data_IF_332615249623
#
_entry.id   IF_332615249623
#
_cell.length_a   1.000
_cell.length_b   1.000
_cell.length_c   1.000
_cell.angle_alpha   90.00
_cell.angle_beta   90.00
_cell.angle_gamma   90.00
#
_symmetry.space_group_name_H-M   'P 1'
#
loop_
_entity.id
_entity.type
_entity.pdbx_description
1 polymer ?
#
# COMPACT_ATOMS: atom_id res chain seq x y z
N UNK A 1 33.62 29.06 -7.37
CA UNK A 1 33.49 28.25 -8.17
C UNK A 1 33.93 26.75 -7.17
N UNK A 2 33.40 26.14 -6.96
CA UNK A 2 34.05 24.57 -6.46
C UNK A 2 34.78 24.12 -7.23
N UNK A 3 35.88 23.51 -6.51
CA UNK A 3 36.90 22.43 -7.43
C UNK A 3 36.85 21.28 -7.01
N UNK A 4 36.80 20.39 -8.15
CA UNK A 4 36.75 18.90 -8.05
C UNK A 4 36.99 18.62 -6.44
N UNK A 5 38.23 19.11 -5.85
CA UNK A 5 38.76 18.99 -4.46
C UNK A 5 37.52 18.44 -3.37
N UNK A 6 36.93 20.26 -3.36
CA UNK A 6 35.58 20.53 -2.84
C UNK A 6 34.49 19.76 -3.05
N UNK A 7 34.30 19.05 -4.46
CA UNK A 7 33.29 18.32 -4.41
C UNK A 7 33.47 17.35 -3.53
N UNK A 8 34.66 16.73 -4.05
CA UNK A 8 34.94 15.28 -3.31
C UNK A 8 34.97 15.42 -1.91
N UNK A 9 35.38 16.44 -1.02
CA UNK A 9 35.18 16.38 0.02
C UNK A 9 33.82 16.47 0.80
N UNK A 10 32.62 17.02 -0.11
CA UNK A 10 31.65 17.23 0.31
C UNK A 10 30.95 15.30 0.06
N UNK A 11 31.48 15.11 -1.38
CA UNK A 11 30.84 13.47 -1.40
C UNK A 11 31.50 12.70 0.27
N UNK A 12 32.29 12.75 0.03
CA UNK A 12 32.38 12.25 1.45
C UNK A 12 31.93 12.12 2.92
N UNK A 13 31.85 13.58 2.80
CA UNK A 13 30.80 13.87 4.14
C UNK A 13 29.38 13.62 4.05
N UNK A 14 28.86 13.72 2.97
CA UNK A 14 27.28 12.78 2.74
C UNK A 14 27.65 11.92 2.96
N UNK A 15 28.52 10.54 2.58
CA UNK A 15 28.66 9.51 2.74
C UNK A 15 29.04 9.11 3.98
N UNK A 16 30.15 9.85 4.89
CA UNK A 16 30.19 9.76 6.29
C UNK A 16 28.73 9.91 7.09
N UNK A 17 27.79 10.85 7.03
CA UNK A 17 26.86 11.52 7.11
C UNK A 17 25.87 10.02 6.95
N UNK A 18 26.00 9.66 5.89
CA UNK A 18 24.44 8.31 5.46
C UNK A 18 24.62 7.51 5.79
N UNK A 19 26.39 6.97 5.77
CA UNK A 19 26.32 5.32 6.48
C UNK A 19 25.95 5.57 8.22
N UNK A 20 26.69 6.49 9.02
CA UNK A 20 26.18 7.01 10.07
C UNK A 20 24.57 6.63 10.54
N UNK A 21 23.69 7.21 9.58
CA UNK A 21 22.34 7.50 9.57
C UNK A 21 21.79 6.18 9.44
N UNK A 22 22.74 5.00 8.38
CA UNK A 22 21.87 4.09 7.90
C UNK A 22 22.52 2.84 9.13
N UNK A 23 23.49 2.89 9.72
CA UNK A 23 23.57 2.21 11.07
C UNK A 23 22.73 2.76 12.24
N UNK A 24 22.89 3.58 12.61
CA UNK A 24 21.58 4.31 13.81
C UNK A 24 20.06 3.69 13.63
N UNK A 25 19.63 3.54 11.98
CA UNK A 25 18.61 2.83 11.94
C UNK A 25 18.57 1.13 11.60
N UNK A 26 19.44 0.60 11.96
CA UNK A 26 19.66 -0.80 11.47
C UNK A 26 20.03 -1.28 13.15
N UNK A 27 20.44 -0.05 13.85
CA UNK A 27 20.84 -1.01 15.21
C UNK A 27 19.65 -1.17 15.93
N UNK A 28 19.09 -2.32 16.06
CA UNK A 28 17.69 -2.51 16.92
C UNK A 28 17.43 -2.12 18.53
N UNK A 29 18.72 -1.56 19.44
CA UNK A 29 18.66 -0.94 20.09
C UNK A 29 18.16 0.54 20.32
N UNK A 30 18.79 1.13 18.90
CA UNK A 30 18.38 2.68 19.03
C UNK A 30 17.37 3.04 18.17
N UNK A 31 16.65 1.89 17.12
CA UNK A 31 15.44 1.95 16.17
C UNK A 31 14.92 0.36 16.54
N UNK A 32 13.81 0.35 17.59
CA UNK A 32 13.71 -1.21 17.40
C UNK A 32 12.69 -1.53 16.61
N UNK A 33 12.43 -2.82 16.45
CA UNK A 33 11.47 -2.95 15.22
C UNK A 33 10.24 -2.56 16.33
N UNK A 34 8.99 -2.57 15.67
CA UNK A 34 7.51 -2.50 16.15
C UNK A 34 7.19 -4.09 15.79
N UNK A 35 6.82 -4.61 16.99
CA UNK A 35 5.61 -6.23 16.49
C UNK A 35 4.77 -5.71 16.07
N UNK A 36 4.25 -6.85 15.07
CA UNK A 36 2.62 -6.00 14.27
C UNK A 36 1.77 -5.99 15.23
N UNK A 37 1.54 -6.38 16.55
CA UNK A 37 0.83 -5.80 17.62
C UNK A 37 0.95 -4.44 17.80
N UNK A 38 1.86 -3.56 18.04
CA UNK A 38 2.30 -2.53 18.20
C UNK A 38 2.30 -1.74 16.83
N UNK A 39 2.71 -2.05 15.99
CA UNK A 39 2.21 -1.27 14.71
C UNK A 39 0.89 -1.40 14.40
N UNK A 40 0.09 -2.29 14.84
CA UNK A 40 -1.40 -2.13 14.77
C UNK A 40 -1.97 -0.98 15.86
N UNK A 41 -1.03 -0.99 16.76
CA UNK A 41 -2.09 0.17 17.61
C UNK A 41 -1.44 1.39 17.34
N UNK A 42 -0.50 1.61 16.91
CA UNK A 42 0.42 3.06 16.46
C UNK A 42 -0.53 3.43 14.98
N UNK A 43 -0.94 2.43 14.07
CA UNK A 43 -1.51 2.83 12.36
C UNK A 43 -2.86 3.07 12.52
N UNK A 44 -3.31 2.21 13.41
CA UNK A 44 -5.25 2.41 13.53
C UNK A 44 -5.60 3.42 14.64
N UNK A 45 -6.39 3.93 14.05
CA UNK A 45 -7.10 4.14 15.55
C UNK A 45 -8.23 3.64 16.35
N UNK A 46 -7.90 3.13 16.96
CA UNK A 46 -9.00 1.64 17.55
C UNK A 46 -10.34 1.38 17.45
N UNK A 47 -11.43 2.23 16.93
CA UNK A 47 -12.57 2.09 16.14
C UNK A 47 -12.14 2.20 14.60
N UNK A 48 -12.01 2.30 14.27
CA UNK A 48 -11.69 2.17 12.53
C UNK A 48 -11.61 0.72 12.23
N UNK A 49 -10.58 0.13 13.05
CA UNK A 49 -10.17 -0.81 12.16
C UNK A 49 -11.46 -1.87 12.71
N UNK A 50 -12.50 -1.63 13.42
CA UNK A 50 -13.66 -2.23 13.84
C UNK A 50 -14.77 -2.02 13.34
N UNK A 51 -14.91 -0.95 12.43
CA UNK A 51 -16.12 -0.43 11.67
C UNK A 51 -16.66 -1.28 10.81
N UNK A 52 -17.82 -1.65 10.67
CA UNK A 52 -18.44 -2.61 9.75
C UNK A 52 -18.16 -2.69 8.52
N UNK A 53 -17.76 -3.86 7.70
CA UNK A 53 -17.81 -3.59 6.35
C UNK A 53 -19.51 -3.30 5.90
N UNK A 54 -19.22 -2.64 5.07
CA UNK A 54 -20.56 -2.27 4.36
C UNK A 54 -21.05 -3.40 3.67
N UNK A 55 -22.40 -4.27 4.48
CA UNK A 55 -22.42 -5.60 3.66
C UNK A 55 -23.48 -5.81 2.24
N UNK A 56 -23.90 -4.63 1.72
CA UNK A 56 -24.51 -4.78 0.60
C UNK A 56 -23.99 -5.56 -0.10
N UNK A 57 -24.74 -6.35 -1.44
CA UNK A 57 -23.88 -7.20 -2.12
C UNK A 57 -23.12 -6.15 -3.48
N UNK A 58 -21.76 -6.43 -3.16
CA UNK A 58 -20.63 -5.89 -3.75
C UNK A 58 -21.02 -5.91 -5.70
N UNK A 59 -20.80 -4.99 -6.51
CA UNK A 59 -20.88 -5.17 -7.58
C UNK A 59 -20.04 -5.63 -8.29
N UNK A 60 -19.29 -6.86 -8.83
CA UNK A 60 -18.47 -7.14 -9.37
C UNK A 60 -19.09 -7.87 -10.75
N UNK A 61 -17.96 -8.29 -11.45
CA UNK A 61 -18.03 -8.81 -12.68
C UNK A 61 -18.38 -10.19 -12.82
N UNK A 62 -17.57 -10.94 -12.00
CA UNK A 62 -17.43 -12.58 -12.16
C UNK A 62 -17.05 -13.06 -10.57
N UNK A 63 -17.45 -14.29 -10.50
CA UNK A 63 -16.99 -14.86 -9.23
C UNK A 63 -15.52 -15.09 -8.66
N UNK A 64 -15.29 -14.77 -7.53
CA UNK A 64 -13.60 -14.55 -6.97
C UNK A 64 -13.07 -15.88 -7.46
N UNK A 65 -13.29 -16.78 -7.33
CA UNK A 65 -12.96 -17.88 -7.72
C UNK A 65 -12.82 -18.10 -9.28
N UNK A 66 -13.37 -18.00 -10.36
CA UNK A 66 -13.56 -17.40 -11.55
C UNK A 66 -12.37 -16.58 -12.33
N UNK A 67 -11.33 -15.51 -11.31
CA UNK A 67 -10.23 -14.89 -11.78
C UNK A 67 -9.28 -15.88 -12.14
N UNK A 68 -8.32 -15.21 -13.53
CA UNK A 68 -7.72 -16.20 -13.78
C UNK A 68 -6.47 -16.10 -13.72
N UNK A 69 -6.38 -15.01 -12.33
CA UNK A 69 -5.27 -14.85 -11.32
C UNK A 69 -5.29 -15.18 -9.91
N UNK A 70 -6.70 -15.87 -9.77
CA UNK A 70 -6.62 -16.54 -8.47
C UNK A 70 -6.12 -17.74 -8.93
N UNK A 71 -6.56 -17.91 -10.00
CA UNK A 71 -5.81 -19.56 -10.49
C UNK A 71 -4.75 -19.78 -10.63
N UNK A 72 -3.96 -18.89 -11.54
CA UNK A 72 -2.86 -18.61 -11.51
C UNK A 72 -1.35 -18.77 -10.06
N UNK A 73 -2.74 -17.76 -8.88
CA UNK A 73 -1.70 -17.85 -7.70
C UNK A 73 -1.97 -19.33 -7.00
N UNK A 74 -2.73 -20.34 -7.14
CA UNK A 74 -3.51 -21.22 -6.01
C UNK A 74 -2.44 -22.43 -7.05
N UNK A 75 -2.01 -22.18 -7.89
CA UNK A 75 -1.01 -23.39 -9.01
C UNK A 75 0.19 -23.40 -8.58
N UNK A 76 0.77 -21.87 -8.11
CA UNK A 76 1.90 -21.89 -8.11
C UNK A 76 2.82 -22.71 -7.14
N UNK A 77 3.98 -22.87 -7.33
CA UNK A 77 4.70 -23.76 -6.55
C UNK A 77 5.21 -22.74 -5.95
N UNK A 78 5.15 -23.27 -4.43
CA UNK A 78 5.96 -22.14 -3.04
C UNK A 78 6.56 -23.06 -2.22
N UNK A 79 7.91 -22.77 -2.67
CA UNK A 79 9.32 -23.06 -1.80
C UNK A 79 9.48 -22.38 -0.49
N UNK A 80 10.00 -23.02 0.56
CA UNK A 80 10.47 -21.71 1.62
C UNK A 80 10.97 -22.80 3.08
N UNK A 81 11.72 -22.46 4.01
CA UNK A 81 11.92 -22.69 5.35
C UNK A 81 12.18 -22.20 6.19
N UNK A 82 11.24 -22.35 7.61
CA UNK A 82 11.65 -21.55 8.81
C UNK A 82 12.89 -21.54 9.06
N UNK A 83 13.01 -20.96 10.31
CA UNK A 83 14.48 -20.40 10.76
C UNK A 83 15.09 -22.03 11.66
N UNK A 84 14.82 -22.75 11.65
CA UNK A 84 15.13 -24.15 11.53
C UNK A 84 15.49 -24.84 10.64
N UNK A 85 15.06 -24.19 9.56
CA UNK A 85 15.53 -25.07 8.11
C UNK A 85 14.68 -26.43 8.08
N UNK A 86 13.23 -26.14 8.19
CA UNK A 86 12.00 -27.22 7.92
C UNK A 86 11.34 -26.26 6.85
N UNK A 87 10.62 -27.51 6.30
CA UNK A 87 10.29 -26.80 5.15
C UNK A 87 8.74 -26.30 5.49
N UNK A 88 8.20 -25.34 4.65
CA UNK A 88 6.77 -24.43 5.51
C UNK A 88 5.95 -24.83 4.62
N UNK A 89 4.73 -25.27 5.17
CA UNK A 89 3.53 -25.77 4.56
C UNK A 89 3.41 -24.26 3.14
N UNK A 90 3.20 -25.38 1.67
CA UNK A 90 2.55 -24.16 0.81
C UNK A 90 1.61 -23.16 0.82
N UNK A 91 0.44 -23.50 1.60
CA UNK A 91 -0.70 -22.13 1.66
C UNK A 91 -0.27 -21.31 2.60
N UNK A 92 1.12 -21.02 3.16
CA UNK A 92 1.86 -20.19 4.06
C UNK A 92 2.64 -19.54 3.20
N UNK A 93 2.88 -19.80 2.21
CA UNK A 93 3.70 -19.28 1.56
C UNK A 93 3.25 -17.98 0.50
N UNK A 94 3.40 -16.82 0.40
CA UNK A 94 3.54 -15.91 -0.58
C UNK A 94 4.41 -14.94 -0.52
N UNK A 95 4.54 -14.43 -1.93
CA UNK A 95 5.45 -13.29 -2.16
C UNK A 95 4.68 -12.19 -2.20
N UNK A 96 4.79 -11.08 -1.94
CA UNK A 96 4.55 -9.89 -1.01
C UNK A 96 3.36 -9.06 -2.74
N UNK A 97 3.82 -9.49 -4.02
CA UNK A 97 2.80 -8.90 -4.96
C UNK A 97 1.43 -10.19 -4.43
N UNK A 98 1.77 -10.95 -5.07
CA UNK A 98 0.34 -12.10 -4.59
C UNK A 98 -0.48 -11.70 -3.65
N UNK A 99 0.24 -11.21 -2.38
CA UNK A 99 -0.70 -10.95 -0.93
C UNK A 99 -1.28 -9.75 -0.86
N UNK A 100 -0.69 -8.11 -1.65
CA UNK A 100 -1.33 -7.35 -1.88
C UNK A 100 -2.25 -7.61 -3.01
N UNK A 101 -2.66 -8.68 -3.93
CA UNK A 101 -3.30 -8.76 -4.76
C UNK A 101 -4.47 -9.31 -4.24
N UNK A 102 -4.00 -10.41 -3.69
CA UNK A 102 -5.17 -11.25 -2.75
C UNK A 102 -6.31 -10.40 -1.39
N UNK A 103 -5.54 -9.65 -1.10
CA UNK A 103 -6.31 -8.89 -0.03
C UNK A 103 -6.39 -7.88 -0.50
N UNK A 104 -6.75 -6.73 -1.47
CA UNK A 104 -6.97 -5.85 -2.32
C UNK A 104 -8.02 -6.49 -3.03
N UNK A 105 -7.99 -7.53 -3.79
CA UNK A 105 -8.92 -8.23 -4.91
C UNK A 105 -10.43 -8.93 -3.58
N UNK A 106 -9.80 -9.43 -2.50
CA UNK A 106 -10.75 -9.76 -1.26
C UNK A 106 -12.04 -8.91 -1.11
N UNK A 107 -11.15 -7.12 -0.95
CA UNK A 107 -12.10 -6.52 -0.41
C UNK A 107 -13.06 -6.09 -1.55
N UNK A 108 -12.52 -6.23 -2.91
CA UNK A 108 -14.33 -5.81 -3.65
C UNK A 108 -15.60 -6.47 -3.60
N UNK A 109 -15.29 -7.94 -2.84
CA UNK A 109 -16.17 -8.95 -2.85
C UNK A 109 -17.02 -8.76 -1.45
N UNK A 110 -16.20 -8.14 -0.57
CA UNK A 110 -16.72 -8.01 0.76
C UNK A 110 -17.68 -6.67 1.18
N UNK A 111 -16.81 -5.99 0.35
CA UNK A 111 -16.98 -4.37 0.71
C UNK A 111 -17.49 -3.68 -0.73
N UNK A 112 -18.70 -3.78 -0.50
CA UNK A 112 -19.52 -2.00 -1.77
C UNK A 112 -18.72 -1.02 -1.79
N UNK A 113 -18.62 -0.40 -1.21
CA UNK A 113 -17.51 0.90 -1.01
C UNK A 113 -16.32 1.37 -0.94
N UNK A 114 -15.87 -0.30 -1.32
CA UNK A 114 -14.35 -0.20 -1.84
C UNK A 114 -13.92 0.00 -3.24
N UNK A 115 -13.07 0.86 -3.56
CA UNK A 115 -12.48 1.06 -4.66
C UNK A 115 -11.39 1.40 -4.73
N UNK A 116 -10.65 1.27 -5.86
CA UNK A 116 -8.89 1.16 -6.12
C UNK A 116 -8.43 2.12 -7.41
N UNK A 117 -7.60 2.87 -7.47
CA UNK A 117 -7.42 3.65 -8.73
C UNK A 117 -5.69 4.52 -8.45
N UNK A 118 -5.03 4.20 -9.33
CA UNK A 118 -3.90 5.05 -9.81
C UNK A 118 -3.65 5.15 -11.18
N UNK A 119 -2.10 5.28 -11.90
CA UNK A 119 -1.99 5.64 -12.89
C UNK A 119 -2.00 4.83 -14.21
N UNK A 120 -1.93 2.94 -13.55
CA UNK A 120 -1.73 1.97 -14.55
C UNK A 120 -2.44 0.90 -13.95
N UNK A 121 -2.75 1.07 -12.64
CA UNK A 121 -3.62 -0.22 -12.18
C UNK A 121 -4.19 -1.50 -13.08
N UNK A 122 -5.45 -0.22 -13.38
CA UNK A 122 -6.31 -1.70 -14.73
C UNK A 122 -6.12 -2.13 -15.36
N UNK A 123 -4.29 -1.73 -15.87
CA UNK A 123 -3.54 -2.19 -16.72
C UNK A 123 -2.25 -3.49 -16.09
N UNK A 124 -2.22 -3.51 -14.95
CA UNK A 124 -1.91 -4.19 -14.26
C UNK A 124 -1.12 -3.76 -13.54
N UNK A 125 0.03 -2.65 -13.56
CA UNK A 125 0.83 -1.60 -13.00
C UNK A 125 1.89 -1.99 -13.71
N UNK A 126 3.16 -1.42 -13.46
CA UNK A 126 4.51 -1.80 -14.04
C UNK A 126 4.79 -2.65 -13.30
N UNK A 127 4.51 -3.25 -12.23
CA UNK A 127 4.91 -4.43 -11.72
C UNK A 127 3.88 -5.87 -11.43
N UNK A 128 3.31 -5.91 -12.20
CA UNK A 128 1.71 -6.43 -12.62
C UNK A 128 1.37 -7.01 -11.17
N UNK A 129 1.36 -6.28 -10.10
CA UNK A 129 0.22 -5.94 -8.83
C UNK A 129 -1.11 -6.88 -9.03
N UNK A 130 -1.71 -5.84 -10.01
CA UNK A 130 -3.14 -5.87 -10.40
C UNK A 130 -3.32 -6.62 -11.67
N UNK A 131 -2.60 -7.75 -11.91
CA UNK A 131 -2.93 -7.95 -13.57
C UNK A 131 -3.90 -8.78 -13.12
N UNK A 132 -4.69 -8.79 -14.10
CA UNK A 132 -6.02 -9.99 -14.23
C UNK A 132 -6.82 -9.39 -13.46
N UNK A 133 -6.74 -8.50 -12.67
CA UNK A 133 -8.06 -7.84 -11.81
C UNK A 133 -9.34 -7.17 -12.27
N UNK A 134 -8.80 -6.25 -13.67
CA UNK A 134 -9.49 -6.30 -14.74
C UNK A 134 -10.80 -6.62 -15.14
N UNK A 135 -10.60 -8.01 -15.18
CA UNK A 135 -12.01 -8.77 -15.72
C UNK A 135 -12.79 -9.04 -14.69
N UNK A 136 -12.29 -9.29 -13.61
CA UNK A 136 -13.30 -9.37 -12.15
C UNK A 136 -14.08 -8.13 -11.87
N UNK A 137 -13.68 -7.04 -12.28
CA UNK A 137 -13.94 -5.17 -11.18
C UNK A 137 -14.21 -4.64 -12.07
N UNK A 138 -15.91 -3.92 -11.95
CA UNK A 138 -16.17 -3.17 -13.12
C UNK A 138 -15.19 -1.87 -13.10
N UNK A 139 -15.42 -1.17 -14.11
CA UNK A 139 -14.82 0.25 -14.13
C UNK A 139 -14.29 1.25 -13.02
N UNK A 140 -15.95 1.46 -12.82
CA UNK A 140 -16.00 2.34 -11.33
C UNK A 140 -16.19 2.52 -10.39
N UNK A 141 -15.00 0.77 -9.89
CA UNK A 141 -14.77 0.41 -8.58
C UNK A 141 -13.05 0.35 -8.94
N UNK A 142 -12.76 0.23 -10.41
CA UNK A 142 -11.52 -0.20 -10.57
C UNK A 142 -10.72 0.43 -11.82
N UNK A 143 -10.14 1.72 -11.88
CA UNK A 143 -10.16 2.69 -13.07
C UNK A 143 -8.43 3.26 -12.66
N UNK A 144 -8.07 3.30 -14.05
CA UNK A 144 -6.90 4.34 -14.54
C UNK A 144 -7.42 5.78 -13.97
N UNK A 145 -5.78 6.46 -13.28
CA UNK A 145 -5.88 8.17 -13.28
C UNK A 145 -5.00 8.77 -14.72
N UNK A 146 -5.28 10.18 -14.87
CA UNK A 146 -3.83 10.35 -15.43
C UNK A 146 -3.09 10.52 -14.24
N UNK A 147 -1.55 11.04 -14.70
CA UNK A 147 -0.32 11.02 -13.85
C UNK A 147 -0.45 12.48 -13.29
N UNK A 148 -0.64 12.19 -11.96
CA UNK A 148 -1.32 13.57 -10.98
C UNK A 148 -1.48 12.93 -9.63
N UNK A 149 -0.21 12.64 -8.58
CA UNK A 149 -0.52 11.99 -7.34
C UNK A 149 -1.04 12.73 -6.25
N UNK A 150 -0.70 14.36 -6.26
CA UNK A 150 -1.59 15.26 -5.87
C UNK A 150 -2.93 15.34 -5.81
N UNK A 151 -3.64 14.76 -7.09
CA UNK A 151 -5.36 14.69 -7.33
C UNK A 151 -5.25 13.11 -7.20
N UNK A 152 -4.23 12.29 -7.01
CA UNK A 152 -4.77 11.09 -6.84
C UNK A 152 -4.99 10.98 -5.02
N UNK A 153 -3.99 11.29 -4.82
CA UNK A 153 -4.25 11.39 -2.93
C UNK A 153 -5.67 12.28 -2.39
N UNK A 154 -5.19 13.64 -2.97
CA UNK A 154 -6.52 14.36 -2.58
C UNK A 154 -8.07 13.66 -2.80
N UNK A 155 -8.69 13.11 -4.33
CA UNK A 155 -9.30 12.00 -4.25
C UNK A 155 -9.45 11.07 -3.42
N UNK A 156 -8.62 10.53 -3.17
CA UNK A 156 -8.54 9.28 -1.92
C UNK A 156 -9.22 9.67 -0.77
N UNK A 157 -8.38 10.82 -0.52
CA UNK A 157 -8.87 11.40 1.14
C UNK A 157 -10.52 11.85 1.03
N UNK A 158 -10.94 12.65 0.13
CA UNK A 158 -12.28 13.03 0.01
C UNK A 158 -13.33 12.31 0.18
N UNK A 159 -13.00 10.99 -0.77
CA UNK A 159 -14.23 10.02 -1.16
C UNK A 159 -14.06 9.21 0.82
N UNK A 160 -12.94 8.83 0.85
CA UNK A 160 -12.31 7.92 2.50
C UNK A 160 -13.51 9.39 3.51
N UNK A 161 -13.38 10.32 3.62
CA UNK A 161 -14.00 11.58 4.35
C UNK A 161 -15.67 11.58 3.94
N UNK A 162 -16.13 10.79 2.70
CA UNK A 162 -17.40 10.32 2.53
C UNK A 162 -17.95 8.86 2.84
N UNK A 163 -16.76 8.60 3.70
CA UNK A 163 -17.09 6.70 4.15
C UNK A 163 -16.72 5.98 3.16
N UNK A 164 -16.44 6.15 2.55
CA UNK A 164 -15.96 5.28 1.44
C UNK A 164 -14.45 4.40 1.68
N UNK A 165 -14.34 3.65 1.15
CA UNK A 165 -12.67 2.86 1.16
C UNK A 165 -12.07 2.45 0.12
N UNK A 166 -11.19 3.38 0.10
CA UNK A 166 -10.05 3.01 -0.79
C UNK A 166 -8.58 2.52 -1.06
N UNK A 167 -8.12 2.10 -1.89
CA UNK A 167 -6.68 1.67 -2.17
C UNK A 167 -6.09 2.86 -3.37
N UNK A 168 -5.24 3.14 -3.17
CA UNK A 168 -4.13 3.81 -4.52
C UNK A 168 -3.04 3.41 -4.81
N UNK A 169 -2.88 3.69 -5.54
CA UNK A 169 -1.71 3.21 -6.49
C UNK A 169 -0.27 4.38 -6.96
N UNK A 170 0.76 4.84 -6.13
CA UNK A 170 1.55 5.73 -6.10
C UNK A 170 2.78 4.62 -6.67
N UNK A 171 3.40 4.68 -7.74
CA UNK A 171 3.71 3.97 -8.78
C UNK A 171 5.35 3.15 -7.84
N UNK A 172 6.19 4.66 -7.29
CA UNK A 172 7.39 4.29 -6.33
C UNK A 172 7.36 5.59 -5.11
N UNK A 173 7.62 5.46 -4.02
CA UNK A 173 7.89 5.81 -2.74
C UNK A 173 8.51 7.19 -3.16
N UNK A 174 9.35 7.25 -4.35
CA UNK A 174 9.45 9.07 -4.56
C UNK A 174 8.74 9.63 -4.97
N UNK A 175 7.94 9.35 -5.75
CA UNK A 175 7.03 10.13 -6.39
C UNK A 175 5.69 10.35 -5.21
N UNK A 176 5.61 9.80 -3.99
CA UNK A 176 5.18 10.41 -2.46
C UNK A 176 5.18 12.05 -2.15
N UNK A 177 6.48 12.43 -2.34
CA UNK A 177 6.80 13.46 -2.46
C UNK A 177 5.78 14.71 -3.43
N UNK A 178 5.63 14.32 -4.22
CA UNK A 178 4.54 15.17 -5.68
C UNK A 178 3.00 15.35 -4.60
N UNK A 179 2.39 14.46 -3.47
CA UNK A 179 1.33 14.65 -2.43
C UNK A 179 1.84 14.90 -1.03
N UNK A 180 2.86 15.20 -0.71
CA UNK A 180 3.11 16.13 0.19
C UNK A 180 2.84 16.74 0.95
N UNK A 181 1.80 17.38 0.57
CA UNK A 181 0.98 18.05 1.39
C UNK A 181 -0.70 17.52 2.20
N UNK A 182 -1.12 16.80 0.87
CA UNK A 182 -2.01 15.75 0.93
C UNK A 182 -2.00 14.74 2.25
N UNK A 183 -0.57 14.25 2.01
CA UNK A 183 -0.57 13.55 2.61
C UNK A 183 0.16 13.90 4.60
N UNK A 184 0.32 14.84 4.47
CA UNK A 184 1.13 15.29 5.97
C UNK A 184 0.24 16.44 6.10
N UNK A 185 -0.17 17.03 5.77
CA UNK A 185 -1.45 18.43 6.22
C UNK A 185 -2.65 17.93 6.26
N UNK A 186 -2.75 17.50 5.18
CA UNK A 186 -4.59 16.85 4.84
C UNK A 186 -5.09 15.35 5.65
N UNK A 187 -4.28 14.02 4.98
CA UNK A 187 -4.65 12.54 5.70
C UNK A 187 -4.54 12.65 6.92
N UNK A 188 -3.23 13.37 7.50
CA UNK A 188 -2.47 13.27 8.81
C UNK A 188 -2.99 14.05 9.69
N UNK A 189 -4.13 15.53 9.31
CA UNK A 189 -4.73 15.88 10.55
C UNK A 189 -5.82 16.14 10.28
N UNK A 190 -6.78 15.91 9.54
CA UNK A 190 -7.93 16.38 9.05
C UNK A 190 -8.96 15.30 10.11
N UNK A 191 -8.69 14.31 10.55
CA UNK A 191 -9.44 14.14 12.05
C UNK A 191 -9.35 14.44 13.33
N UNK A 192 -8.28 15.44 13.64
CA UNK A 192 -8.08 16.37 14.77
C UNK A 192 -8.59 17.62 14.55
N UNK A 193 -7.91 17.89 12.85
CA UNK A 193 -8.61 19.41 13.12
C UNK A 193 -10.85 19.17 12.72
N UNK A 194 -11.03 17.84 12.84
CA UNK A 194 -13.05 18.05 12.42
C UNK A 194 -13.07 17.51 14.10
N UNK A 195 -12.20 17.66 14.88
CA UNK A 195 -12.29 17.14 16.17
C UNK A 195 -13.27 16.09 16.71
N UNK A 196 -12.65 14.80 15.73
CA UNK A 196 -13.08 13.25 15.71
C UNK A 196 -14.34 13.48 15.01
N UNK A 197 -15.01 14.58 14.29
CA UNK A 197 -16.03 14.32 13.30
C UNK A 197 -15.63 13.01 12.12
N UNK A 198 -14.86 13.68 11.87
CA UNK A 198 -13.94 12.49 10.50
C UNK A 198 -13.11 11.29 11.04
N UNK A 199 -14.24 10.02 10.95
CA UNK A 199 -13.31 8.90 11.26
C UNK A 199 -12.55 8.37 10.37
#
# INVERSE_FOLDING_TARGET
IATEADLHTIDLSITRRLTTICKLAADMKISPRLTPEEAETLTFAGDISKAPLISDKPDVLIPQEKCSRIATISAKSRYGFDENGDPIAKSMRYNIKDAIFESIFSRFYTDSSFIAFGESQRSGDINGVFDDMAEAIPYHRFFNTPIAESAIVSSAIGYAMCGGRVAIEIMYADLLAHAGDEIINQLAKWRTMSGGTLK
#
